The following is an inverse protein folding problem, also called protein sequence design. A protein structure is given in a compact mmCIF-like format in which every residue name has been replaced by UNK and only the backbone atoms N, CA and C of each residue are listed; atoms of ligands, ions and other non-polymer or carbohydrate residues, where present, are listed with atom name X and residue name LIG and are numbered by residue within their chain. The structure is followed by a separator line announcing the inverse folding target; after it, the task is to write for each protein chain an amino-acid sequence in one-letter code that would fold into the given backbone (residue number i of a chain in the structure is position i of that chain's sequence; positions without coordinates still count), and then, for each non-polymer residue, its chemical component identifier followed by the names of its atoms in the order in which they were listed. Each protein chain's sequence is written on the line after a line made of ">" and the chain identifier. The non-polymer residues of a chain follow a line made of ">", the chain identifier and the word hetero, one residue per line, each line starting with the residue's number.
data_IF_540816242521
#
_entry.id   IF_540816242521
#
_cell.length_a   1.000
_cell.length_b   1.000
_cell.length_c   1.000
_cell.angle_alpha   90.00
_cell.angle_beta   90.00
_cell.angle_gamma   90.00
#
_symmetry.space_group_name_H-M   'P 1'
#
loop_
_entity.id
_entity.type
_entity.pdbx_description
1 polymer ?
#
# COMPACT_ATOMS: atom_id res chain seq x y z
N UNK A 1 3.93 -25.66 -30.11
CA UNK A 1 4.10 -24.61 -28.85
C UNK A 1 5.37 -24.25 -28.85
N UNK A 2 6.11 -23.34 -29.08
CA UNK A 2 7.45 -23.26 -28.81
C UNK A 2 7.42 -22.37 -27.31
N UNK A 3 8.49 -23.41 -26.20
CA UNK A 3 8.31 -22.85 -24.84
C UNK A 3 8.15 -21.39 -24.35
N UNK A 4 8.70 -20.56 -25.07
CA UNK A 4 9.15 -18.90 -24.75
C UNK A 4 7.86 -18.10 -25.18
N UNK A 5 7.37 -19.18 -26.33
CA UNK A 5 5.69 -18.20 -26.54
C UNK A 5 4.60 -19.08 -25.60
N UNK A 6 4.86 -20.27 -25.33
CA UNK A 6 4.03 -21.19 -23.98
C UNK A 6 4.04 -19.92 -22.89
N UNK A 7 5.14 -19.64 -22.45
CA UNK A 7 5.73 -19.04 -21.38
C UNK A 7 5.37 -17.57 -21.73
N UNK A 8 5.34 -16.85 -22.49
CA UNK A 8 5.09 -15.86 -22.75
C UNK A 8 3.33 -15.30 -22.56
N UNK A 9 3.03 -16.52 -23.21
CA UNK A 9 1.05 -16.15 -23.04
C UNK A 9 0.58 -16.62 -21.80
N UNK A 10 1.43 -17.90 -21.09
CA UNK A 10 0.92 -17.89 -19.22
C UNK A 10 1.37 -16.50 -18.57
N UNK A 11 2.74 -16.29 -19.20
CA UNK A 11 2.88 -14.81 -18.20
C UNK A 11 2.18 -13.70 -18.39
N UNK A 12 1.68 -13.40 -19.78
CA UNK A 12 0.38 -12.81 -19.95
C UNK A 12 -0.85 -12.65 -18.92
N UNK A 13 -1.29 -13.95 -18.95
CA UNK A 13 -2.41 -13.79 -17.78
C UNK A 13 -2.24 -13.97 -16.61
N UNK A 14 -1.44 -13.99 -16.06
CA UNK A 14 -1.25 -14.06 -14.16
C UNK A 14 -1.76 -12.25 -13.89
N UNK A 15 -1.77 -13.01 -12.46
CA UNK A 15 -2.22 -11.84 -11.41
C UNK A 15 -1.70 -10.33 -11.78
N UNK A 16 -2.35 -9.33 -11.41
CA UNK A 16 -1.76 -8.57 -11.68
C UNK A 16 -0.28 -8.01 -10.24
N UNK A 17 0.51 -7.54 -10.97
CA UNK A 17 2.20 -7.69 -9.80
C UNK A 17 2.58 -6.01 -9.90
N UNK A 18 2.66 -6.09 -8.63
CA UNK A 18 2.70 -4.47 -7.73
C UNK A 18 4.59 -4.20 -7.16
N UNK A 19 5.26 -3.63 -7.74
CA UNK A 19 6.28 -3.27 -7.20
C UNK A 19 6.30 -2.72 -6.29
N UNK A 20 6.53 -2.58 -4.86
CA UNK A 20 7.09 -1.38 -3.77
C UNK A 20 7.93 -1.16 -3.90
N UNK A 21 8.61 0.38 -3.89
CA UNK A 21 9.85 1.04 -3.80
C UNK A 21 9.73 1.73 -2.65
N UNK A 22 10.62 2.61 -2.83
CA UNK A 22 10.44 3.87 -1.80
C UNK A 22 12.47 3.66 -0.54
N UNK A 23 12.33 4.71 -0.16
CA UNK A 23 13.64 4.74 0.67
C UNK A 23 13.45 3.73 1.91
N UNK A 24 14.42 3.61 2.52
CA UNK A 24 14.50 2.51 3.85
C UNK A 24 13.42 3.43 5.20
N UNK A 25 13.02 2.35 5.44
CA UNK A 25 12.28 3.24 6.98
C UNK A 25 11.08 4.15 7.01
N UNK A 26 11.26 4.18 5.03
CA UNK A 26 9.25 4.25 4.88
C UNK A 26 8.08 4.03 4.77
N UNK A 27 8.15 2.37 4.69
CA UNK A 27 6.83 1.32 5.17
C UNK A 27 6.78 0.70 4.51
N UNK A 28 7.60 0.20 3.01
CA UNK A 28 7.39 -0.55 2.11
C UNK A 28 6.95 -2.04 2.42
N UNK A 29 7.32 -2.43 3.65
CA UNK A 29 6.96 -3.98 3.86
C UNK A 29 5.44 -3.70 4.54
N UNK A 30 5.36 -3.14 4.87
CA UNK A 30 3.51 -2.76 5.61
C UNK A 30 2.67 -2.64 4.58
N UNK A 31 3.19 -1.23 3.83
CA UNK A 31 2.49 -1.22 2.75
C UNK A 31 1.98 -2.37 1.83
N UNK A 32 3.13 -3.66 0.94
CA UNK A 32 2.91 -5.26 0.83
C UNK A 32 1.95 -5.76 1.46
N UNK A 33 2.70 -5.56 3.39
CA UNK A 33 1.32 -6.54 3.89
C UNK A 33 0.06 -5.99 3.74
N UNK A 34 -0.47 -4.76 3.52
CA UNK A 34 -1.39 -3.72 3.13
C UNK A 34 -2.23 -4.32 1.66
N UNK A 35 -1.48 -4.23 0.33
CA UNK A 35 -1.74 -4.68 -0.68
C UNK A 35 -1.77 -6.01 -0.35
N UNK A 36 -1.30 -7.03 -0.21
CA UNK A 36 -1.46 -8.64 -0.04
C UNK A 36 -3.03 -8.76 0.78
N UNK A 37 -3.15 -8.04 1.98
CA UNK A 37 -4.24 -7.82 3.40
C UNK A 37 -5.68 -8.16 2.53
N UNK A 38 -5.12 -6.50 2.16
CA UNK A 38 -6.57 -5.93 1.57
C UNK A 38 -7.00 -5.69 0.51
N UNK A 39 -6.29 -5.79 -0.99
CA UNK A 39 -6.20 -5.77 -1.94
C UNK A 39 -6.29 -7.30 -2.49
N UNK A 40 -5.69 -8.31 -2.60
CA UNK A 40 -5.32 -9.77 -2.68
C UNK A 40 -4.33 -9.21 -4.23
N UNK A 41 -3.61 -8.16 -4.22
CA UNK A 41 -2.70 -7.76 -4.94
C UNK A 41 -1.40 -8.59 -5.03
N UNK A 42 -0.57 -9.42 -5.56
CA UNK A 42 0.55 -10.09 -5.65
C UNK A 42 1.40 -8.77 -5.92
N UNK A 43 2.02 -8.94 -4.53
CA UNK A 43 2.86 -7.21 -4.17
C UNK A 43 4.19 -7.44 -3.92
N UNK A 44 5.47 -7.05 -3.66
CA UNK A 44 6.39 -7.04 -3.28
C UNK A 44 7.40 -6.15 -3.19
N UNK A 45 8.48 -6.07 -2.12
CA UNK A 45 9.54 -4.98 -2.62
C UNK A 45 10.34 -5.02 -3.00
N UNK A 46 10.65 -4.33 -3.95
CA UNK A 46 11.49 -3.80 -4.95
C UNK A 46 12.67 -3.06 -4.26
N UNK A 47 14.19 -3.63 -4.25
CA UNK A 47 15.57 -2.33 -4.00
C UNK A 47 15.35 -1.43 -5.11
N UNK A 48 15.66 0.08 -5.28
CA UNK A 48 15.89 0.90 -5.81
C UNK A 48 16.51 0.33 -7.07
N UNK A 49 17.98 -0.20 -7.49
CA UNK A 49 18.69 -0.23 -7.84
C UNK A 49 18.18 -1.81 -8.91
N UNK A 50 16.71 -1.90 -8.22
CA UNK A 50 16.32 -2.92 -9.35
C UNK A 50 15.49 -2.50 -10.23
N UNK A 51 14.89 -1.24 -10.16
CA UNK A 51 13.86 -0.31 -10.86
C UNK A 51 14.64 -0.25 -11.86
N UNK A 52 15.84 0.07 -12.18
CA UNK A 52 16.75 0.57 -13.67
C UNK A 52 16.62 -1.10 -14.31
N UNK A 53 16.95 -1.83 -13.63
CA UNK A 53 16.70 -3.40 -14.32
C UNK A 53 15.81 -4.15 -14.84
N UNK A 54 14.24 -3.71 -14.14
CA UNK A 54 13.22 -3.76 -14.20
C UNK A 54 12.35 -3.16 -15.26
N UNK A 55 13.09 -2.30 -15.25
CA UNK A 55 12.20 -1.19 -16.93
C UNK A 55 13.07 -1.56 -17.86
N UNK A 56 14.49 -2.11 -17.95
CA UNK A 56 15.32 -2.26 -19.34
C UNK A 56 15.31 -3.65 -19.49
N UNK A 57 14.78 -4.56 -18.78
CA UNK A 57 14.85 -6.03 -19.43
C UNK A 57 14.06 -6.24 -20.63
N UNK A 58 14.74 -7.02 -21.61
CA UNK A 58 14.32 -7.58 -22.52
C UNK A 58 13.16 -8.77 -22.51
N UNK A 59 12.35 -8.75 -21.29
CA UNK A 59 11.83 -10.06 -21.12
C UNK A 59 10.35 -9.91 -19.86
N UNK A 60 9.38 -10.66 -20.17
CA UNK A 60 8.09 -10.35 -19.92
C UNK A 60 8.59 -10.65 -18.04
N UNK A 61 9.50 -10.56 -17.91
CA UNK A 61 9.64 -10.15 -16.36
C UNK A 61 10.11 -9.31 -15.77
N UNK A 62 8.76 -8.47 -14.93
CA UNK A 62 8.60 -7.12 -14.35
C UNK A 62 7.52 -6.96 -13.88
N UNK A 63 7.66 -6.40 -12.71
CA UNK A 63 6.07 -6.13 -12.50
C UNK A 63 5.44 -4.80 -13.08
N UNK A 64 3.86 -5.15 -13.20
CA UNK A 64 2.54 -4.52 -13.90
C UNK A 64 2.46 -2.75 -14.15
N UNK A 65 3.01 -2.75 -12.44
CA UNK A 65 2.65 -1.79 -11.41
C UNK A 65 4.03 -1.18 -10.76
N UNK A 66 4.04 -0.10 -10.25
CA UNK A 66 5.32 0.58 -9.20
C UNK A 66 4.44 1.22 -8.52
N UNK A 67 4.81 1.05 -6.89
CA UNK A 67 3.99 2.18 -5.94
C UNK A 67 5.40 2.56 -5.34
N UNK A 68 5.37 3.66 -5.28
CA UNK A 68 6.27 4.18 -4.87
C UNK A 68 6.25 5.09 -3.83
N UNK A 69 6.57 4.94 -2.26
CA UNK A 69 6.01 5.25 -0.85
C UNK A 69 7.09 6.23 -0.68
N UNK A 70 6.73 7.46 -0.26
CA UNK A 70 7.10 8.39 0.93
C UNK A 70 6.38 8.51 1.84
N UNK A 71 7.69 8.62 3.18
CA UNK A 71 6.91 9.19 4.38
C UNK A 71 7.00 10.51 4.90
N UNK A 72 6.85 11.41 4.15
CA UNK A 72 7.46 12.91 4.37
C UNK A 72 7.35 13.27 3.09
N UNK A 73 8.11 14.56 2.63
CA UNK A 73 8.39 15.34 1.61
C UNK A 73 9.23 14.78 0.33
N UNK A 74 9.70 14.97 -0.65
CA UNK A 74 10.18 14.02 -1.13
C UNK A 74 11.63 14.42 -1.67
N UNK A 75 12.42 13.44 -1.82
CA UNK A 75 14.00 13.76 -1.52
C UNK A 75 14.41 13.50 -3.43
N UNK A 76 15.75 13.77 -3.54
CA UNK A 76 16.03 14.15 -4.88
C UNK A 76 16.07 12.43 -5.53
N UNK A 77 16.32 11.21 -4.45
CA UNK A 77 16.14 10.16 -4.82
C UNK A 77 14.71 9.43 -5.53
N UNK A 78 13.91 10.04 -4.47
CA UNK A 78 12.76 9.67 -4.87
C UNK A 78 12.20 10.49 -6.22
N UNK A 79 12.53 11.56 -6.29
CA UNK A 79 12.65 11.79 -7.86
C UNK A 79 13.03 11.12 -8.94
N UNK A 80 14.31 10.97 -9.11
CA UNK A 80 14.79 10.14 -9.81
C UNK A 80 14.13 8.93 -10.04
N UNK A 81 13.66 8.09 -9.04
CA UNK A 81 12.76 6.80 -9.13
C UNK A 81 11.38 7.07 -9.94
N UNK A 82 10.31 8.38 -9.66
CA UNK A 82 9.18 8.89 -10.29
C UNK A 82 9.55 8.81 -11.53
N UNK A 83 10.61 9.59 -12.09
CA UNK A 83 11.27 9.87 -13.59
C UNK A 83 11.56 9.39 -13.72
N UNK A 84 12.15 7.86 -13.77
CA UNK A 84 12.63 6.70 -14.51
C UNK A 84 11.52 5.72 -14.92
N UNK A 85 10.58 5.75 -13.98
CA UNK A 85 9.15 5.00 -14.31
C UNK A 85 8.27 4.97 -15.21
N UNK A 86 7.21 3.99 -15.97
CA UNK A 86 6.45 4.34 -16.61
C UNK A 86 5.16 5.54 -15.87
N UNK A 87 5.03 5.78 -16.62
CA UNK A 87 3.89 7.56 -15.79
C UNK A 87 2.96 6.75 -16.18
N UNK A 88 2.23 5.85 -16.93
CA UNK A 88 0.98 5.59 -16.97
C UNK A 88 0.36 3.91 -15.68
N UNK A 89 1.89 3.34 -15.54
CA UNK A 89 1.80 2.47 -14.40
C UNK A 89 2.59 2.77 -12.78
N UNK A 90 2.90 4.13 -12.33
CA UNK A 90 3.20 4.28 -11.18
C UNK A 90 2.14 5.05 -10.27
N UNK A 91 2.10 4.92 -9.38
CA UNK A 91 1.54 5.15 -7.90
C UNK A 91 2.21 5.44 -7.15
N UNK A 92 1.78 6.66 -6.40
CA UNK A 92 2.85 7.58 -5.32
C UNK A 92 2.40 7.79 -4.32
N UNK A 93 2.61 7.52 -2.84
CA UNK A 93 1.69 7.13 -1.92
C UNK A 93 2.50 7.91 -0.24
N UNK A 94 1.97 9.06 -0.13
CA UNK A 94 2.68 9.18 1.09
C UNK A 94 2.07 8.21 2.38
N UNK A 95 2.80 7.35 2.58
CA UNK A 95 2.43 5.88 3.49
C UNK A 95 2.19 6.51 4.65
N UNK A 96 2.56 7.19 5.55
CA UNK A 96 2.66 7.47 6.95
C UNK A 96 1.27 8.47 6.93
N UNK A 97 -0.06 8.50 6.72
CA UNK A 97 -0.75 9.96 6.99
C UNK A 97 -1.45 9.59 7.90
N UNK A 98 -0.98 9.25 9.00
CA UNK A 98 -1.54 8.43 10.44
C UNK A 98 -0.71 9.28 11.46
N UNK A 99 0.40 10.03 10.63
CA UNK A 99 1.75 10.38 11.44
C UNK A 99 0.86 11.87 11.51
N UNK A 100 0.00 12.85 11.02
CA UNK A 100 0.10 13.80 10.33
C UNK A 100 -1.32 14.57 10.87
N UNK A 101 -1.66 14.01 12.00
CA UNK A 101 -2.75 14.55 13.14
C UNK A 101 -3.65 13.83 13.37
N UNK A 102 -5.03 14.28 14.22
CA UNK A 102 -6.25 13.48 14.26
C UNK A 102 -6.92 13.41 13.34
N UNK A 103 -7.39 12.09 12.88
CA UNK A 103 -8.88 11.69 12.27
C UNK A 103 -9.58 12.59 12.52
N UNK A 104 -10.60 12.91 11.73
CA UNK A 104 -12.12 14.18 11.84
C UNK A 104 -12.70 13.01 12.16
N UNK A 105 -14.18 13.19 12.74
CA UNK A 105 -15.28 12.64 12.70
C UNK A 105 -15.23 11.07 11.59
N UNK A 106 -15.50 10.08 12.05
CA UNK A 106 -15.31 9.12 10.15
C UNK A 106 -16.79 9.32 9.22
N UNK A 107 -16.87 9.74 8.47
CA UNK A 107 -17.74 10.02 7.73
C UNK A 107 -17.76 8.89 6.55
N UNK A 108 -18.74 8.74 5.18
CA UNK A 108 -18.78 7.92 4.43
C UNK A 108 -17.52 8.23 3.63
N UNK A 109 -16.75 9.32 4.01
CA UNK A 109 -15.19 9.55 2.38
C UNK A 109 -14.38 9.00 4.00
N UNK A 110 -13.31 8.64 3.63
CA UNK A 110 -11.82 9.28 4.77
C UNK A 110 -11.28 10.36 4.63
N UNK A 111 -11.57 10.60 6.27
CA UNK A 111 -11.37 11.77 6.41
C UNK A 111 -9.76 11.88 6.99
N UNK A 112 -8.61 11.76 6.05
CA UNK A 112 -7.03 12.01 6.48
C UNK A 112 -7.09 13.18 7.32
N UNK A 113 -6.36 13.22 8.54
CA UNK A 113 -6.05 14.68 9.14
C UNK A 113 -5.26 15.65 7.84
N UNK A 114 -5.98 17.45 8.02
CA UNK A 114 -5.82 18.07 6.64
C UNK A 114 -4.38 17.92 6.41
N UNK A 115 -3.81 18.19 7.50
CA UNK A 115 -2.04 18.25 6.98
C UNK A 115 -1.16 17.05 6.22
N UNK A 116 -2.24 15.72 6.17
CA UNK A 116 -1.46 14.83 5.65
C UNK A 116 -2.33 14.98 4.02
N UNK A 117 -3.12 15.44 3.81
CA UNK A 117 -3.66 16.09 2.73
C UNK A 117 -2.79 16.99 1.79
N UNK A 118 -2.91 17.75 2.85
CA UNK A 118 -1.95 18.99 2.55
C UNK A 118 -0.18 18.82 2.25
N UNK A 119 0.43 18.10 3.01
CA UNK A 119 1.40 17.41 2.57
C UNK A 119 1.60 16.59 1.17
N UNK A 120 0.12 15.76 1.06
CA UNK A 120 0.31 15.01 0.02
C UNK A 120 0.40 15.84 -1.05
N UNK A 121 -0.34 16.97 -1.38
CA UNK A 121 -0.93 17.63 -2.44
C UNK A 121 0.76 18.71 -2.60
N UNK A 122 1.19 18.94 -1.42
CA UNK A 122 2.70 19.34 -1.83
C UNK A 122 3.66 18.47 -2.53
N UNK A 123 4.09 17.37 -2.12
CA UNK A 123 4.82 16.26 -2.61
C UNK A 123 3.80 16.10 -3.92
N UNK A 124 2.84 15.98 -4.56
CA UNK A 124 2.53 15.92 -5.94
C UNK A 124 2.71 17.05 -6.67
N UNK A 125 3.19 18.12 -5.95
CA UNK A 125 3.46 19.56 -7.12
C UNK A 125 4.88 19.39 -7.23
N UNK A 126 6.01 18.85 -6.15
CA UNK A 126 6.97 18.70 -6.65
C UNK A 126 7.82 17.62 -7.30
N UNK A 127 6.62 16.58 -7.28
CA UNK A 127 7.35 15.67 -8.35
C UNK A 127 6.30 15.48 -9.81
N UNK A 128 5.77 16.30 -9.75
CA UNK A 128 4.96 16.52 -10.74
C UNK A 128 3.78 14.99 -11.48
N UNK A 129 3.73 14.44 -9.98
CA UNK A 129 2.31 13.26 -9.95
C UNK A 129 1.99 13.24 -8.99
N UNK A 130 0.58 13.09 -9.06
CA UNK A 130 -0.22 12.41 -8.14
C UNK A 130 -0.04 11.53 -7.12
N UNK A 131 -0.17 12.42 -5.66
CA UNK A 131 0.36 11.33 -4.56
C UNK A 131 -0.91 11.38 -3.81
N UNK A 132 -1.31 10.41 -3.33
CA UNK A 132 -2.06 9.20 -2.17
C UNK A 132 -1.76 9.47 -0.70
N UNK A 133 -2.49 10.15 0.36
CA UNK A 133 -2.44 9.96 1.34
C UNK A 133 -3.08 8.45 2.01
N UNK A 134 -2.02 7.60 2.57
CA UNK A 134 -2.65 6.04 3.22
C UNK A 134 -2.18 6.09 4.47
N UNK A 135 -2.40 5.30 4.88
CA UNK A 135 -2.16 4.73 6.51
C UNK A 135 -2.00 3.26 6.11
N UNK A 136 -0.54 2.76 5.91
CA UNK A 136 -0.72 1.44 5.94
C UNK A 136 -0.33 0.49 7.01
N UNK A 137 -0.33 1.46 8.16
CA UNK A 137 0.02 0.62 9.65
C UNK A 137 -1.96 0.37 9.98
N UNK A 138 -2.63 1.60 10.03
CA UNK A 138 -3.99 1.11 9.84
C UNK A 138 -4.74 0.11 8.87
N UNK A 139 -4.37 0.00 7.46
CA UNK A 139 -5.03 -1.03 6.92
C UNK A 139 -4.36 -2.37 7.16
N UNK A 140 -3.58 -2.63 8.21
CA UNK A 140 -3.25 -4.31 8.42
C UNK A 140 -3.20 -4.19 9.87
N UNK A 141 -3.85 -3.51 11.02
CA UNK A 141 -4.08 -3.28 12.40
C UNK A 141 -4.54 -4.48 12.58
N UNK A 142 -4.29 -5.58 13.18
CA UNK A 142 -5.12 -6.57 13.92
C UNK A 142 -4.39 -6.80 15.29
N UNK A 143 -5.10 -6.21 16.53
CA UNK A 143 -4.81 -6.20 17.97
C UNK A 143 -5.31 -7.57 18.47
N UNK A 144 -4.52 -8.01 19.03
CA UNK A 144 -4.81 -9.25 19.91
C UNK A 144 -5.73 -8.85 21.10
N UNK A 145 -6.04 -10.31 21.39
CA UNK A 145 -7.73 -10.23 22.97
C UNK A 145 -7.04 -8.81 23.76
N UNK A 146 -5.58 -8.90 24.24
CA UNK A 146 -5.06 -8.67 25.55
C UNK A 146 -5.46 -7.18 24.75
N UNK A 147 -4.93 -6.61 23.97
CA UNK A 147 -4.90 -5.32 23.66
C UNK A 147 -6.18 -4.53 23.13
N UNK A 148 -7.36 -5.95 22.39
CA UNK A 148 -8.92 -5.11 22.83
C UNK A 148 -9.51 -4.93 24.23
N UNK A 149 -8.95 -5.94 24.95
CA UNK A 149 -9.63 -5.59 26.26
C UNK A 149 -8.85 -4.18 26.89
N UNK A 150 -7.57 -4.11 26.56
CA UNK A 150 -6.69 -2.80 27.02
C UNK A 150 -7.48 -1.56 26.03
N UNK A 151 -7.80 -1.38 24.94
CA UNK A 151 -8.66 -0.39 24.40
C UNK A 151 -10.38 -0.20 25.12
N UNK A 152 -10.87 -1.07 25.65
CA UNK A 152 -12.00 -0.93 25.95
C UNK A 152 -12.11 -0.46 27.36
N UNK A 153 -11.10 -0.51 28.25
CA UNK A 153 -10.61 -0.01 29.65
C UNK A 153 -10.27 1.12 29.19
N UNK A 154 -9.23 1.48 28.45
CA UNK A 154 -9.10 3.33 28.35
C UNK A 154 -10.25 3.86 27.69
N UNK A 155 -11.15 3.10 26.88
CA UNK A 155 -12.16 4.02 26.59
C UNK A 155 -13.38 4.12 28.00
N UNK A 156 -13.76 2.97 28.95
CA UNK A 156 -14.13 3.24 29.61
C UNK A 156 -13.62 4.38 30.96
N UNK A 157 -12.33 4.62 30.60
CA UNK A 157 -11.68 5.28 31.81
C UNK A 157 -11.66 6.53 31.58
N UNK A 158 -12.14 6.92 30.10
CA UNK A 158 -11.72 8.26 29.05
C UNK A 158 -10.30 8.84 29.43
N UNK A 159 -9.67 7.51 29.38
CA UNK A 159 -8.07 7.78 29.34
C UNK A 159 -7.92 8.59 27.80
N UNK A 160 -7.18 9.56 27.77
CA UNK A 160 -6.52 10.42 26.46
C UNK A 160 -5.07 9.70 25.83
N UNK A 161 -4.95 9.85 24.60
CA UNK A 161 -3.67 9.37 24.47
C UNK A 161 -2.62 10.56 24.35
N UNK A 162 -1.68 10.54 25.17
CA UNK A 162 -0.95 11.80 25.24
C UNK A 162 0.28 12.52 24.07
N UNK A 163 0.69 13.59 23.46
CA UNK A 163 1.45 13.96 22.63
C UNK A 163 3.09 13.22 22.87
N UNK A 164 2.93 13.23 23.60
CA UNK A 164 4.24 12.31 24.10
C UNK A 164 4.30 10.28 24.43
N UNK A 165 4.74 10.04 23.50
CA UNK A 165 4.43 8.52 23.32
C UNK A 165 4.84 7.86 25.05
N UNK A 166 5.98 8.55 25.61
CA UNK A 166 6.69 7.81 26.82
C UNK A 166 5.50 7.87 27.99
N UNK A 167 4.50 9.13 28.33
CA UNK A 167 3.61 8.75 29.22
C UNK A 167 2.54 7.96 28.84
N UNK A 168 2.09 7.92 27.18
CA UNK A 168 0.98 7.07 26.82
C UNK A 168 1.34 5.45 27.72
N UNK A 169 2.88 5.21 27.43
CA UNK A 169 3.20 4.10 28.11
C UNK A 169 3.02 3.77 29.43
N UNK A 170 3.68 4.96 30.03
CA UNK A 170 3.27 4.71 31.78
C UNK A 170 2.12 3.64 32.28
N UNK A 171 2.02 2.79 32.75
CA UNK A 171 1.09 2.44 33.58
C UNK A 171 0.31 2.71 34.04
N UNK A 172 -1.70 2.93 34.14
CA UNK A 172 -2.29 3.72 34.89
C UNK A 172 -3.14 3.39 36.06
N UNK A 173 -3.37 1.82 35.80
CA UNK A 173 -4.18 1.01 36.24
C UNK A 173 -5.32 0.50 35.96
N UNK A 174 -5.52 0.88 34.62
CA UNK A 174 -7.09 0.93 34.10
C UNK A 174 -7.44 -0.58 33.74
N UNK A 175 -6.77 -1.17 33.96
CA UNK A 175 -6.56 -3.00 34.13
C UNK A 175 -6.28 -3.57 35.02
N UNK A 176 -6.84 -4.97 35.81
CA UNK A 176 -6.27 -5.30 37.14
C UNK A 176 -5.49 -6.37 36.26
N UNK A 177 -3.78 -5.95 36.13
CA UNK A 177 -2.73 -6.51 35.10
C UNK A 177 -1.58 -6.01 35.91
N UNK A 178 -0.55 -6.63 36.02
CA UNK A 178 0.32 -5.52 36.09
C UNK A 178 1.03 -4.76 35.70
N UNK A 179 1.79 -4.30 36.11
CA UNK A 179 2.13 -2.88 35.18
C UNK A 179 3.41 -2.69 34.19
N UNK A 180 4.23 -4.27 34.33
CA UNK A 180 5.17 -4.32 33.06
C UNK A 180 4.33 -4.94 32.17
N UNK A 181 3.02 -5.47 32.42
CA UNK A 181 2.34 -6.06 31.40
C UNK A 181 1.02 -4.82 30.91
N UNK A 182 0.96 -4.00 31.03
CA UNK A 182 0.17 -2.95 30.52
C UNK A 182 0.77 -1.48 30.36
N UNK A 183 2.22 -1.94 30.27
CA UNK A 183 3.25 -0.97 29.37
C UNK A 183 3.18 -1.48 28.43
N UNK A 184 3.63 -3.08 28.12
CA UNK A 184 3.92 -4.08 26.96
C UNK A 184 2.89 -3.84 25.96
N UNK A 185 1.76 -3.65 26.85
CA UNK A 185 0.22 -3.26 25.78
C UNK A 185 0.06 -2.40 25.42
N UNK A 186 0.43 -1.44 25.75
CA UNK A 186 0.39 0.18 25.20
C UNK A 186 1.22 0.36 24.17
N UNK A 187 2.67 0.07 24.55
CA UNK A 187 3.71 0.12 23.56
C UNK A 187 2.98 -0.95 22.48
N UNK A 188 2.38 -2.43 22.63
CA UNK A 188 1.77 -3.12 21.39
C UNK A 188 0.86 -2.24 20.61
N UNK A 189 0.21 -1.36 21.30
CA UNK A 189 -1.05 -0.21 20.70
C UNK A 189 0.12 0.04 19.82
N UNK A 190 0.63 1.30 20.39
CA UNK A 190 1.15 2.47 19.41
C UNK A 190 1.81 1.77 18.45
N UNK A 191 2.35 0.65 18.49
CA UNK A 191 3.06 -0.16 17.47
C UNK A 191 2.22 -0.53 16.26
N UNK A 192 0.97 -0.83 16.42
CA UNK A 192 0.02 -1.50 15.80
C UNK A 192 -0.91 -0.18 15.04
N UNK A 193 -1.12 0.63 15.63
CA UNK A 193 -2.12 1.63 15.25
C UNK A 193 -1.89 3.51 15.58
N UNK A 194 -0.33 3.28 16.09
CA UNK A 194 -0.04 4.86 16.07
C UNK A 194 -1.10 5.33 17.38
N UNK A 195 -0.37 6.38 17.70
CA UNK A 195 -1.53 7.78 18.74
C UNK A 195 -2.41 7.75 18.07
N UNK A 196 -3.03 7.92 16.95
CA UNK A 196 -4.24 8.43 16.77
C UNK A 196 -5.01 7.58 16.08
N UNK A 197 -4.63 6.12 15.72
CA UNK A 197 -5.50 5.11 15.49
C UNK A 197 -5.22 4.35 17.16
N UNK A 198 -4.78 4.71 18.03
CA UNK A 198 -5.68 4.28 19.69
C UNK A 198 -6.59 5.12 20.00
N UNK A 199 -6.34 6.52 19.44
CA UNK A 199 -7.23 7.48 19.68
C UNK A 199 -9.04 7.86 19.01
N UNK A 200 -8.31 7.11 17.92
CA UNK A 200 -9.88 7.07 17.16
C UNK A 200 -10.36 5.86 17.46
N UNK A 201 -10.27 5.01 17.99
CA UNK A 201 -10.67 3.47 18.40
C UNK A 201 -11.18 3.86 19.54
N UNK A 202 -10.54 4.37 20.91
CA UNK A 202 -11.08 4.78 22.33
C UNK A 202 -12.06 5.51 22.45
N UNK A 203 -12.17 7.18 20.89
CA UNK A 203 -13.11 7.46 21.16
C UNK A 203 -14.63 7.06 20.77
N UNK A 204 -14.58 6.28 19.47
CA UNK A 204 -15.65 5.26 18.79
C UNK A 204 -16.05 4.10 19.78
N UNK A 205 -15.07 3.65 20.52
CA UNK A 205 -15.61 2.46 21.48
C UNK A 205 -16.29 3.44 22.78
N UNK A 206 -15.68 4.69 23.30
CA UNK A 206 -16.45 5.54 24.38
C UNK A 206 -18.34 6.08 24.04
N UNK A 207 -18.09 6.07 22.99
CA UNK A 207 -19.43 6.54 21.75
C UNK A 207 -20.61 5.28 21.31
N UNK A 208 -19.96 4.54 21.81
CA UNK A 208 -20.61 3.16 21.63
C UNK A 208 -20.96 2.63 20.40
N UNK A 209 -20.21 3.59 19.10
CA UNK A 209 -20.42 3.16 17.90
C UNK A 209 -19.85 1.69 17.29
N UNK A 210 -19.06 1.80 17.95
CA UNK A 210 -18.05 0.37 17.87
C UNK A 210 -17.96 -0.60 19.58
N UNK A 211 -18.23 -1.71 19.10
CA UNK A 211 -17.39 -3.07 20.36
C UNK A 211 -16.36 -3.43 20.40
N UNK A 212 -15.48 -3.82 21.20
CA UNK A 212 -14.37 -4.53 21.49
C UNK A 212 -13.95 -5.72 21.15
N UNK A 213 -14.14 -5.59 19.31
CA UNK A 213 -14.25 -6.60 18.74
C UNK A 213 -13.22 -6.61 17.68
N UNK A 214 -12.43 -7.58 17.38
CA UNK A 214 -11.53 -7.37 16.46
C UNK A 214 -11.67 -6.91 14.91
N UNK A 215 -12.73 -7.50 14.29
CA UNK A 215 -13.60 -6.95 13.30
C UNK A 215 -13.80 -5.90 12.90
N UNK A 216 -14.36 -5.41 13.82
CA UNK A 216 -14.85 -4.15 13.68
C UNK A 216 -13.79 -2.82 13.96
N UNK A 217 -12.70 -3.15 14.97
CA UNK A 217 -11.52 -2.37 15.02
C UNK A 217 -10.87 -1.91 13.68
N UNK A 218 -10.30 -3.69 13.40
CA UNK A 218 -9.89 -3.25 12.31
C UNK A 218 -10.27 -2.96 10.83
N UNK A 219 -11.52 -2.71 10.85
CA UNK A 219 -12.79 -2.22 9.79
C UNK A 219 -12.90 -0.87 10.29
N UNK A 220 -12.85 -0.37 10.88
CA UNK A 220 -12.77 1.52 11.17
C UNK A 220 -11.71 1.77 10.99
N UNK A 221 -10.33 1.21 10.99
CA UNK A 221 -8.46 1.68 10.94
C UNK A 221 -8.68 1.09 9.45
N UNK A 222 -9.43 0.15 8.89
CA UNK A 222 -8.99 0.10 7.47
C UNK A 222 -9.93 0.95 6.93
N UNK A 223 -11.05 1.50 7.20
CA UNK A 223 -11.67 2.39 6.43
C UNK A 223 -11.19 3.75 6.77
N UNK A 224 -10.40 4.60 7.71
CA UNK A 224 -10.07 5.67 7.77
C UNK A 224 -8.42 5.62 7.55
N UNK A 225 -7.89 4.13 6.39
CA UNK A 225 -6.75 4.09 6.16
C UNK A 225 -6.46 5.10 4.88
N UNK A 226 -7.42 5.00 3.98
CA UNK A 226 -7.69 5.10 2.56
C UNK A 226 -6.83 4.44 1.53
N UNK A 227 -6.59 3.14 2.07
CA UNK A 227 -6.54 2.30 1.47
C UNK A 227 -7.32 1.73 0.36
N UNK A 228 -8.88 1.75 0.47
CA UNK A 228 -10.15 1.85 -0.44
C UNK A 228 -9.83 2.71 -1.78
N UNK A 229 -9.63 4.26 -1.00
CA UNK A 229 -8.81 4.80 -2.34
C UNK A 229 -8.54 4.69 -3.39
N UNK A 230 -6.82 3.97 -2.64
CA UNK A 230 -6.13 3.47 -3.32
C UNK A 230 -6.37 2.48 -4.55
N UNK A 231 -7.39 1.54 -4.17
CA UNK A 231 -7.61 0.60 -4.49
C UNK A 231 -8.53 1.07 -6.15
N UNK A 232 -8.70 2.12 -5.80
CA UNK A 232 -9.81 2.75 -7.26
C UNK A 232 -8.15 3.20 -7.90
N UNK A 233 -6.96 3.73 -7.55
CA UNK A 233 -6.47 4.29 -8.02
C UNK A 233 -5.72 3.07 -8.92
N UNK A 234 -5.32 1.73 -8.30
CA UNK A 234 -4.75 1.02 -8.95
C UNK A 234 -5.45 0.31 -10.28
N UNK A 235 -6.88 0.23 -9.92
CA UNK A 235 -7.94 -0.14 -10.44
C UNK A 235 -7.53 0.78 -12.09
N UNK A 236 -7.38 2.33 -11.96
CA UNK A 236 -7.72 2.86 -12.95
C UNK A 236 -6.05 2.67 -14.26
N UNK A 237 -5.35 1.81 -13.67
CA UNK A 237 -4.25 1.76 -13.95
C UNK A 237 -3.90 0.28 -15.19
N UNK A 238 -5.42 -0.33 -14.80
CA UNK A 238 -5.32 -1.99 -15.46
C UNK A 238 -5.84 -1.25 -16.72
N UNK A 239 -6.31 -0.46 -17.71
CA UNK A 239 -5.77 -0.60 -19.40
C UNK A 239 -4.11 -0.23 -19.71
N UNK A 240 -3.64 0.31 -18.90
CA UNK A 240 -2.25 0.46 -19.13
C UNK A 240 -1.28 -0.72 -18.87
N UNK A 241 -1.30 -1.32 -17.75
CA UNK A 241 -0.88 -2.64 -17.55
C UNK A 241 -0.95 -3.79 -18.92
N UNK A 242 -2.56 -3.55 -19.07
CA UNK A 242 -2.74 -4.78 -20.06
C UNK A 242 -2.42 -4.05 -21.54
N UNK A 243 -2.24 -3.20 -21.72
CA UNK A 243 -1.49 -2.92 -23.08
C UNK A 243 0.17 -2.79 -23.05
N UNK A 244 1.02 -2.98 -21.70
CA UNK A 244 2.22 -3.22 -21.22
C UNK A 244 2.43 -4.65 -21.54
N UNK A 245 1.99 -5.50 -21.49
CA UNK A 245 1.84 -6.99 -21.62
C UNK A 245 1.52 -7.16 -22.79
N UNK A 246 0.30 -6.41 -23.40
CA UNK A 246 0.44 -6.58 -24.50
C UNK A 246 1.73 -6.36 -25.64
N UNK A 247 1.76 -5.48 -25.36
CA UNK A 247 3.28 -5.02 -26.07
C UNK A 247 4.37 -5.83 -25.37
N UNK A 248 4.84 -6.24 -24.46
CA UNK A 248 5.70 -7.23 -24.20
C UNK A 248 5.74 -8.99 -24.75
N UNK A 249 4.28 -9.34 -24.99
CA UNK A 249 4.23 -10.55 -25.26
C UNK A 249 4.31 -10.44 -26.90
N UNK A 250 3.72 -9.26 -27.89
CA UNK A 250 3.99 -8.83 -29.24
C UNK A 250 5.79 -9.47 -29.11
N UNK A 251 6.35 -8.57 -28.34
CA UNK A 251 7.97 -8.56 -29.10
C UNK A 251 8.28 -9.93 -28.43
N UNK A 252 7.88 -10.70 -27.57
CA UNK A 252 8.48 -11.98 -27.95
C UNK A 252 7.68 -12.29 -29.08
N UNK A 253 6.85 -12.47 -29.60
CA UNK A 253 6.23 -13.37 -30.69
C UNK A 253 7.20 -12.93 -31.57
N UNK A 254 7.16 -11.29 -32.16
CA UNK A 254 7.83 -10.86 -33.15
C UNK A 254 9.64 -11.16 -32.98
N UNK A 255 10.45 -11.68 -32.50
CA UNK A 255 10.99 -12.69 -31.84
C UNK A 255 11.43 -13.56 -32.01
N UNK A 256 10.06 -14.86 -31.70
CA UNK A 256 10.69 -15.76 -32.49
C UNK A 256 9.93 -16.10 -33.80
N UNK A 257 8.91 -15.41 -34.43
CA UNK A 257 9.06 -15.08 -35.67
C UNK A 257 9.97 -15.18 -36.86
N UNK A 258 10.74 -13.90 -36.01
CA UNK A 258 12.20 -13.55 -36.91
C UNK A 258 13.49 -14.30 -36.63
N UNK A 259 13.29 -15.50 -35.95
CA UNK A 259 14.05 -16.31 -35.98
C UNK A 259 13.18 -17.73 -37.00
N UNK A 260 12.29 -17.49 -37.18
CA UNK A 260 11.92 -18.88 -38.06
C UNK A 260 11.38 -20.20 -37.35
N UNK A 261 11.28 -19.93 -35.98
CA UNK A 261 10.68 -20.51 -35.15
C UNK A 261 8.87 -20.84 -35.14
N UNK A 262 8.15 -21.79 -35.36
CA UNK A 262 6.64 -21.44 -35.30
C UNK A 262 5.77 -20.26 -35.80
N UNK A 263 6.71 -20.02 -36.86
CA UNK A 263 6.01 -18.49 -37.53
C UNK A 263 4.26 -18.22 -37.34
N UNK A 264 3.81 -19.55 -37.86
CA UNK A 264 2.02 -19.28 -38.01
C UNK A 264 1.72 -19.08 -37.07
N UNK A 265 1.99 -19.61 -35.58
CA UNK A 265 1.64 -19.34 -34.60
C UNK A 265 1.79 -17.73 -33.66
N UNK A 266 2.95 -17.53 -34.16
CA UNK A 266 3.62 -16.12 -33.91
C UNK A 266 3.01 -15.43 -34.81
N UNK A 267 2.67 -15.55 -35.99
CA UNK A 267 1.76 -14.16 -36.58
C UNK A 267 0.07 -14.42 -36.40
N UNK A 268 -0.40 -15.67 -35.99
CA UNK A 268 -1.52 -15.71 -35.13
C UNK A 268 -1.69 -15.09 -34.02
N UNK A 269 -0.94 -14.76 -32.90
CA UNK A 269 -1.05 -14.14 -32.06
C UNK A 269 -0.93 -12.86 -32.01
N UNK A 270 0.52 -12.56 -33.50
CA UNK A 270 -0.06 -10.60 -33.66
C UNK A 270 -0.56 -10.58 -34.37
N UNK A 271 -1.64 -11.01 -35.00
CA UNK A 271 -2.99 -10.54 -35.45
C UNK A 271 -3.94 -10.26 -34.50
N UNK A 272 -4.02 -10.92 -33.73
CA UNK A 272 -4.70 -11.56 -32.09
C UNK A 272 -4.73 -9.83 -31.61
N UNK A 273 -3.69 -9.33 -31.71
CA UNK A 273 -3.34 -8.13 -30.98
C UNK A 273 -3.17 -6.93 -31.25
N UNK A 274 -3.86 -7.00 -32.75
CA UNK A 274 -3.89 -6.45 -34.22
C UNK A 274 -2.82 -5.57 -34.74
N UNK A 275 -1.69 -6.12 -33.79
CA UNK A 275 -0.03 -6.05 -35.15
C UNK A 275 0.82 -7.31 -36.47
N UNK A 276 -0.52 -7.80 -36.58
CA UNK A 276 -0.29 -8.49 -37.79
C UNK A 276 0.42 -7.20 -38.93
N UNK A 277 1.16 -7.35 -39.78
CA UNK A 277 1.92 -6.81 -40.67
C UNK A 277 0.88 -7.22 -41.63
#
# INVERSE_FOLDING_TARGET
>A
MHPALADAVRESRRPVSVAVTGRPGTGRSTMVRALRRRLSIDSRVLPEVAVDASVSGPGMSGPDLWCHVLSGPPRAADRRVVDALPVDRIVVVLTKADVYGPVPDPGPVPVFAPDAVVTAARCARELDRPVHPVSALWAVADPGRPQLELLAALAAAGETVPELAGHFTTPTGVRDIGPGDEEKLRIGLLRSMDRWGVELVTRELAAGRIGPDVAQIAGLLHAASGLGALAGVITACAPAVAAARDRRLGAVAERIAARGDERTAAELLLAGLGRAR
#
